data_IF_095086125660
#
_entry.id   IF_095086125660
#
_cell.length_a   1.000
_cell.length_b   1.000
_cell.length_c   1.000
_cell.angle_alpha   90.00
_cell.angle_beta   90.00
_cell.angle_gamma   90.00
#
_symmetry.space_group_name_H-M   'P 1'
#
loop_
_entity.id
_entity.type
_entity.pdbx_description
1 polymer ?
#
# COMPACT_ATOMS: atom_id res chain seq x y z
N UNK A 1 -31.73 18.92 13.35
CA UNK A 1 -32.99 18.76 12.15
C UNK A 1 -32.48 18.46 10.83
N UNK A 2 -31.47 19.19 10.18
CA UNK A 2 -30.81 19.33 8.75
C UNK A 2 -30.18 17.87 8.77
N UNK A 3 -29.31 17.46 9.44
CA UNK A 3 -28.39 16.14 8.95
C UNK A 3 -29.81 14.98 8.58
N UNK A 4 -30.42 14.84 9.47
CA UNK A 4 -31.29 13.84 8.87
C UNK A 4 -31.86 13.73 7.42
N UNK A 5 -32.34 14.83 6.89
CA UNK A 5 -32.77 15.33 6.01
C UNK A 5 -31.84 15.39 4.64
N UNK A 6 -30.37 15.40 4.84
CA UNK A 6 -29.11 14.98 4.22
C UNK A 6 -29.06 13.15 3.97
N UNK A 7 -29.23 12.73 5.55
CA UNK A 7 -29.28 11.25 5.09
C UNK A 7 -29.98 10.56 4.57
N UNK A 8 -31.33 11.25 4.84
CA UNK A 8 -32.48 10.41 3.93
C UNK A 8 -32.19 10.55 2.30
N UNK A 9 -31.94 11.82 2.28
CA UNK A 9 -30.97 11.75 0.28
C UNK A 9 -30.46 10.98 0.33
N UNK A 10 -29.67 11.25 0.68
CA UNK A 10 -28.12 10.06 0.52
C UNK A 10 -28.52 8.55 0.16
N UNK A 11 -29.36 8.49 1.15
CA UNK A 11 -30.08 7.00 1.19
C UNK A 11 -30.95 6.52 0.13
N UNK A 12 -31.52 7.77 -0.05
CA UNK A 12 -32.74 7.47 -1.54
C UNK A 12 -32.21 7.67 -2.72
N UNK A 13 -30.49 8.37 -2.91
CA UNK A 13 -29.97 8.85 -4.54
C UNK A 13 -28.57 7.94 -4.57
N UNK A 14 -28.47 7.63 -3.66
CA UNK A 14 -26.60 7.60 -3.57
C UNK A 14 -26.61 6.26 -3.38
N UNK A 15 -27.63 5.65 -2.31
CA UNK A 15 -27.06 3.93 -1.84
C UNK A 15 -27.77 3.51 -3.09
N UNK A 16 -28.86 3.39 -3.74
CA UNK A 16 -28.94 2.84 -4.90
C UNK A 16 -28.02 2.91 -6.10
N UNK A 17 -27.15 4.09 -6.43
CA UNK A 17 -26.59 4.02 -7.49
C UNK A 17 -25.43 3.76 -7.07
N UNK A 18 -24.86 3.53 -6.27
CA UNK A 18 -23.68 2.97 -5.01
C UNK A 18 -23.90 1.06 -5.30
N UNK A 19 -24.86 1.30 -5.02
CA UNK A 19 -24.89 -0.46 -5.16
C UNK A 19 -25.00 -1.57 -7.01
N UNK A 20 -25.47 -0.38 -7.61
CA UNK A 20 -25.63 -0.23 -9.11
C UNK A 20 -24.33 -0.45 -9.18
N UNK A 21 -23.33 0.75 -9.16
CA UNK A 21 -21.51 0.92 -9.37
C UNK A 21 -20.72 -0.14 -9.08
N UNK A 22 -20.86 -0.77 -7.97
CA UNK A 22 -20.28 -1.77 -7.02
C UNK A 22 -20.76 -2.82 -7.87
N UNK A 23 -22.06 -3.21 -8.85
CA UNK A 23 -22.65 -4.54 -9.20
C UNK A 23 -21.89 -4.66 -10.31
N UNK A 24 -21.14 -3.36 -11.05
CA UNK A 24 -20.98 -3.24 -12.42
C UNK A 24 -19.82 -4.50 -12.30
N UNK A 25 -19.96 -5.37 -13.60
CA UNK A 25 -18.56 -6.66 -13.42
C UNK A 25 -17.31 -6.32 -13.88
N UNK A 26 -16.97 -4.74 -14.65
CA UNK A 26 -16.12 -4.06 -14.83
C UNK A 26 -15.52 -3.96 -13.67
N UNK A 27 -16.16 -2.61 -12.98
CA UNK A 27 -15.47 -2.31 -11.59
C UNK A 27 -15.67 -3.32 -10.43
N UNK A 28 -15.91 -4.44 -10.39
CA UNK A 28 -16.20 -5.58 -9.66
C UNK A 28 -14.85 -6.56 -9.77
N UNK A 29 -14.87 -6.51 -11.41
CA UNK A 29 -13.13 -7.44 -12.02
C UNK A 29 -12.06 -6.15 -11.30
N UNK A 30 -11.89 -4.72 -11.68
CA UNK A 30 -10.95 -3.70 -11.38
C UNK A 30 -10.66 -4.11 -9.65
N UNK A 31 -11.85 -4.15 -9.06
CA UNK A 31 -11.72 -4.13 -7.54
C UNK A 31 -10.86 -5.74 -6.89
N UNK A 32 -11.57 -6.65 -7.74
CA UNK A 32 -10.71 -7.95 -7.72
C UNK A 32 -9.63 -7.71 -8.33
N UNK A 33 -8.61 -7.17 -9.31
CA UNK A 33 -7.72 -7.29 -9.61
C UNK A 33 -6.55 -6.33 -8.63
N UNK A 34 -7.16 -5.14 -7.94
CA UNK A 34 -6.37 -4.61 -6.94
C UNK A 34 -6.54 -5.01 -5.47
N UNK A 35 -7.29 -6.09 -5.54
CA UNK A 35 -6.95 -7.01 -3.56
C UNK A 35 -6.19 -7.93 -4.13
N UNK A 36 -6.14 -8.50 -5.86
CA UNK A 36 -5.12 -9.69 -6.13
C UNK A 36 -3.52 -9.11 -5.56
N UNK A 37 -3.56 -7.36 -6.24
CA UNK A 37 -2.30 -7.21 -6.39
C UNK A 37 -1.91 -7.12 -4.98
N UNK A 38 -2.69 -6.49 -4.11
CA UNK A 38 -2.26 -5.96 -2.70
C UNK A 38 -1.61 -6.73 -2.01
N UNK A 39 -1.57 -8.24 -1.92
CA UNK A 39 -0.24 -9.12 -0.87
C UNK A 39 0.76 -8.77 -2.20
N UNK A 40 1.15 -8.93 -3.08
CA UNK A 40 2.16 -8.77 -3.76
C UNK A 40 3.09 -7.14 -3.53
N UNK A 41 2.26 -6.22 -3.50
CA UNK A 41 2.99 -4.59 -2.95
C UNK A 41 3.04 -4.95 -1.86
N UNK A 42 2.27 -5.77 -0.92
CA UNK A 42 3.25 -5.61 0.78
C UNK A 42 3.90 -6.41 0.76
N UNK A 43 3.97 -7.61 -0.21
CA UNK A 43 5.59 -8.54 0.00
C UNK A 43 6.79 -7.43 -0.85
N UNK A 44 6.57 -6.63 -1.81
CA UNK A 44 7.80 -5.42 -2.48
C UNK A 44 7.80 -4.78 -1.33
N UNK A 45 6.93 -4.27 -0.63
CA UNK A 45 7.20 -3.06 0.33
C UNK A 45 8.35 -3.34 1.43
N UNK A 46 8.87 -4.72 1.84
CA UNK A 46 9.46 -5.70 2.83
C UNK A 46 10.69 -4.94 2.58
N UNK A 47 11.81 -5.46 1.10
CA UNK A 47 12.44 -5.47 0.90
C UNK A 47 12.97 -3.36 0.96
N UNK A 48 12.01 -2.73 0.64
CA UNK A 48 11.87 -1.53 0.49
C UNK A 48 12.57 -0.81 1.50
N UNK A 49 12.05 -1.34 3.07
CA UNK A 49 11.69 -0.66 4.33
C UNK A 49 12.93 -1.06 4.86
N UNK A 50 13.66 -2.63 4.66
CA UNK A 50 15.08 -3.25 4.98
C UNK A 50 16.15 -2.52 4.38
N UNK A 51 16.03 -1.77 3.03
CA UNK A 51 16.96 -0.70 2.51
C UNK A 51 16.97 0.51 2.99
N UNK A 52 15.66 1.12 3.45
CA UNK A 52 15.55 2.44 4.44
C UNK A 52 16.62 2.34 5.67
N UNK A 53 17.49 2.09 5.82
CA UNK A 53 18.17 1.94 7.44
C UNK A 53 18.19 3.67 7.55
N UNK A 54 17.30 3.71 8.94
CA UNK A 54 17.49 5.37 9.14
C UNK A 54 18.83 5.71 10.07
N UNK A 55 19.74 5.71 9.20
CA UNK A 55 21.17 6.89 9.80
C UNK A 55 21.21 8.06 9.30
N UNK A 56 22.22 8.81 9.93
CA UNK A 56 22.35 10.13 9.70
C UNK A 56 23.89 9.93 10.12
N UNK A 57 24.56 11.44 9.44
CA UNK A 57 25.75 11.49 9.94
C UNK A 57 26.47 11.29 11.53
N UNK A 58 25.47 11.59 12.28
CA UNK A 58 25.77 12.14 13.76
C UNK A 58 25.30 10.53 14.20
N UNK A 59 24.83 9.21 13.93
CA UNK A 59 24.09 8.38 14.43
C UNK A 59 25.03 7.04 15.13
N UNK A 60 25.33 7.31 16.21
CA UNK A 60 26.37 6.54 17.06
C UNK A 60 26.17 5.27 17.93
N UNK A 61 24.58 5.43 17.19
CA UNK A 61 23.86 3.72 17.82
C UNK A 61 23.99 2.72 16.44
N UNK A 62 25.17 1.19 17.27
CA UNK A 62 25.81 0.14 16.67
C UNK A 62 24.83 -0.47 16.05
N UNK A 63 23.54 -0.59 16.22
CA UNK A 63 22.52 -1.18 15.62
C UNK A 63 22.03 -0.89 14.50
N UNK A 64 21.54 0.93 14.51
CA UNK A 64 21.49 1.31 12.97
C UNK A 64 22.95 0.93 11.84
N UNK A 65 23.49 1.71 12.21
CA UNK A 65 25.01 1.32 11.73
C UNK A 65 25.09 0.08 11.03
N UNK A 66 25.28 -0.91 12.09
CA UNK A 66 24.83 -2.73 11.79
C UNK A 66 23.72 -2.97 10.74
N UNK A 67 22.64 -2.49 11.06
CA UNK A 67 21.33 -2.15 9.93
C UNK A 67 21.88 -1.64 8.39
N UNK A 68 22.33 -0.36 8.46
CA UNK A 68 22.97 -0.20 7.10
C UNK A 68 24.12 -0.81 6.19
N UNK A 69 24.65 -1.07 7.14
CA UNK A 69 25.71 -2.24 6.60
C UNK A 69 25.44 -3.44 5.93
N UNK A 70 24.34 -4.03 6.65
CA UNK A 70 23.49 -5.01 6.11
C UNK A 70 22.87 -4.70 4.61
N UNK A 71 21.96 -3.68 5.11
CA UNK A 71 21.51 -2.97 3.34
C UNK A 71 21.83 -2.81 2.34
N UNK A 72 23.62 -2.52 2.79
CA UNK A 72 24.34 -1.80 1.68
C UNK A 72 24.69 -3.37 1.08
N UNK A 73 24.93 -3.76 2.07
CA UNK A 73 25.78 -5.51 1.63
C UNK A 73 24.95 -6.50 0.70
N UNK A 74 23.17 -6.27 1.39
CA UNK A 74 22.56 -6.92 0.07
C UNK A 74 21.64 -6.27 -0.75
N UNK A 75 22.09 -5.19 -1.34
CA UNK A 75 21.36 -3.84 -1.70
C UNK A 75 20.97 -4.37 -3.27
N UNK A 76 21.51 -5.35 -4.11
CA UNK A 76 21.34 -5.93 -5.10
C UNK A 76 20.23 -7.11 -5.26
N UNK A 77 20.50 -7.80 -4.17
CA UNK A 77 18.75 -8.59 -3.69
C UNK A 77 17.56 -8.05 -3.18
N UNK A 78 17.67 -6.54 -2.32
CA UNK A 78 16.55 -6.25 -2.10
C UNK A 78 16.09 -5.44 -3.09
N UNK A 79 17.07 -4.98 -4.25
CA UNK A 79 16.74 -3.80 -4.98
C UNK A 79 16.01 -5.08 -6.13
N UNK A 80 16.62 -6.14 -6.83
CA UNK A 80 15.74 -7.31 -7.39
C UNK A 80 14.89 -7.82 -7.18
N UNK A 81 14.66 -8.28 -6.10
CA UNK A 81 13.19 -8.55 -5.32
C UNK A 81 11.86 -7.37 -5.07
N UNK A 82 12.30 -6.26 -5.00
CA UNK A 82 11.23 -4.55 -5.46
C UNK A 82 10.93 -4.38 -6.77
N UNK A 83 12.04 -4.90 -7.61
CA UNK A 83 11.74 -4.28 -9.09
C UNK A 83 11.07 -5.80 -9.54
N UNK A 84 10.76 -6.75 -9.09
CA UNK A 84 9.80 -8.01 -9.62
C UNK A 84 8.68 -7.23 -9.27
N UNK A 85 8.22 -6.48 -7.99
CA UNK A 85 6.78 -6.25 -7.15
C UNK A 85 6.48 -4.78 -7.73
N UNK A 86 7.25 -4.44 -7.43
CA UNK A 86 6.65 -2.62 -7.86
C UNK A 86 7.30 -1.95 -9.33
N UNK A 87 8.46 -2.85 -9.85
CA UNK A 87 8.87 -2.13 -11.39
C UNK A 87 7.87 -1.96 -12.31
#
# INVERSE_FOLDING_TARGET
MRFNTISEKMDQYISPLANKLSQQRHLKATRDAFMSMLPITLFGSIPIILKAAPVTDDTKNGFLLAWANFAEKYDLILNWISGITLG
#
